data_IF_216025730168
#
_entry.id   IF_216025730168
#
_cell.length_a   1.000
_cell.length_b   1.000
_cell.length_c   1.000
_cell.angle_alpha   90.00
_cell.angle_beta   90.00
_cell.angle_gamma   90.00
#
_symmetry.space_group_name_H-M   'P 1'
#
loop_
_entity.id
_entity.type
_entity.pdbx_description
1 polymer ?
#
# COMPACT_ATOMS: atom_id res chain seq x y z
N UNK A 1 40.58 -10.65 -7.93
CA UNK A 1 39.34 -9.74 -7.48
C UNK A 1 39.59 -9.44 -5.92
N UNK A 2 39.87 -8.13 -5.77
CA UNK A 2 40.43 -7.51 -4.02
C UNK A 2 38.86 -7.27 -3.19
N UNK A 3 37.98 -7.54 -3.57
CA UNK A 3 36.67 -7.21 -2.91
C UNK A 3 36.28 -8.53 -2.31
N UNK A 4 36.69 -9.62 -2.84
CA UNK A 4 35.93 -10.95 -2.48
C UNK A 4 36.63 -11.29 -0.63
N UNK A 5 38.02 -11.15 -0.55
CA UNK A 5 38.39 -11.32 0.99
C UNK A 5 37.68 -10.33 1.68
N UNK A 6 37.43 -9.39 1.90
CA UNK A 6 36.44 -8.80 2.75
C UNK A 6 34.69 -8.84 2.98
N UNK A 7 34.98 -9.86 2.00
CA UNK A 7 33.28 -10.01 1.91
C UNK A 7 33.10 -11.71 2.40
N UNK A 8 33.85 -12.43 2.57
CA UNK A 8 34.01 -13.72 2.89
C UNK A 8 32.98 -14.18 4.09
N UNK A 9 32.16 -15.13 4.10
CA UNK A 9 31.06 -14.69 4.59
C UNK A 9 31.63 -15.81 6.15
N UNK A 10 31.78 -14.53 7.19
CA UNK A 10 32.23 -14.81 8.58
C UNK A 10 31.18 -16.20 9.04
N UNK A 11 30.32 -16.87 9.18
CA UNK A 11 29.36 -17.80 9.28
C UNK A 11 28.88 -18.26 8.40
N UNK A 12 28.86 -19.62 8.44
CA UNK A 12 28.15 -20.64 7.42
C UNK A 12 26.86 -20.84 7.74
N UNK A 13 25.81 -20.25 6.49
CA UNK A 13 24.19 -20.40 7.09
C UNK A 13 23.78 -21.77 6.49
N UNK A 14 23.18 -22.87 7.17
CA UNK A 14 22.74 -23.96 6.82
C UNK A 14 21.57 -23.18 5.85
N UNK A 15 21.70 -24.66 4.57
CA UNK A 15 20.46 -24.85 3.52
C UNK A 15 19.01 -24.45 4.08
N UNK A 16 18.59 -23.92 3.70
CA UNK A 16 16.79 -23.90 4.51
C UNK A 16 16.16 -23.79 3.10
N UNK A 17 16.22 -24.23 2.15
CA UNK A 17 15.80 -23.72 0.63
C UNK A 17 14.75 -24.98 0.54
N UNK A 18 15.04 -26.26 1.23
CA UNK A 18 13.99 -27.47 1.32
C UNK A 18 12.80 -27.00 2.09
N UNK A 19 13.25 -26.34 3.43
CA UNK A 19 11.89 -26.08 4.58
C UNK A 19 10.98 -24.89 3.86
N UNK A 20 11.41 -24.17 2.54
CA UNK A 20 10.65 -22.89 2.42
C UNK A 20 9.73 -23.28 0.90
N UNK A 21 10.65 -23.96 0.17
CA UNK A 21 10.13 -24.29 -1.15
C UNK A 21 9.79 -25.85 -1.29
N UNK A 22 9.90 -26.82 -0.78
CA UNK A 22 9.39 -28.22 -0.63
C UNK A 22 8.13 -28.01 -0.97
N UNK A 23 7.35 -27.75 -0.37
CA UNK A 23 5.62 -27.59 -0.12
C UNK A 23 5.39 -27.22 -1.32
N UNK A 24 6.21 -26.12 -1.68
CA UNK A 24 5.11 -24.86 -2.57
C UNK A 24 5.07 -25.00 -4.00
N UNK A 25 6.01 -25.97 -4.93
CA UNK A 25 6.29 -26.74 -5.93
C UNK A 25 6.05 -27.98 -5.99
N UNK A 26 5.92 -28.34 -7.19
CA UNK A 26 5.80 -29.99 -7.66
C UNK A 26 7.03 -30.22 -7.28
N UNK A 27 7.03 -31.50 -6.62
CA UNK A 27 8.66 -32.60 -7.27
C UNK A 27 9.44 -32.47 -7.95
N UNK A 28 9.50 -32.60 -9.29
CA UNK A 28 10.13 -31.92 -10.14
C UNK A 28 10.63 -30.94 -10.11
N UNK A 29 9.43 -29.93 -9.91
CA UNK A 29 10.02 -28.05 -10.20
C UNK A 29 10.88 -28.36 -8.64
N UNK A 30 11.00 -28.90 -7.81
CA UNK A 30 11.90 -28.55 -6.62
C UNK A 30 13.07 -28.92 -6.82
N UNK A 31 13.39 -30.69 -7.18
CA UNK A 31 14.62 -31.04 -7.71
C UNK A 31 15.30 -29.86 -8.83
N UNK A 32 14.20 -30.07 -9.78
CA UNK A 32 15.24 -28.72 -10.84
C UNK A 32 15.81 -27.59 -10.16
N UNK A 33 15.01 -26.96 -9.36
CA UNK A 33 15.19 -25.63 -8.53
C UNK A 33 16.61 -25.96 -7.85
N UNK A 34 16.46 -27.26 -7.01
CA UNK A 34 17.99 -27.44 -6.08
C UNK A 34 18.92 -27.74 -7.14
N UNK A 35 19.42 -28.28 -8.45
CA UNK A 35 19.59 -28.10 -9.69
C UNK A 35 20.54 -26.91 -10.10
N UNK A 36 19.46 -26.23 -10.17
CA UNK A 36 19.57 -24.78 -10.82
C UNK A 36 20.36 -23.94 -10.03
N UNK A 37 20.53 -23.74 -8.46
CA UNK A 37 20.72 -23.21 -7.65
C UNK A 37 21.73 -23.53 -6.73
N UNK A 38 22.54 -24.41 -7.74
CA UNK A 38 23.67 -24.40 -7.13
C UNK A 38 24.79 -23.61 -7.31
N UNK A 39 25.48 -23.30 -5.77
CA UNK A 39 26.17 -22.59 -5.25
C UNK A 39 27.59 -22.19 -6.26
N UNK A 40 28.04 -23.67 -6.24
CA UNK A 40 29.64 -23.78 -7.70
C UNK A 40 28.85 -24.06 -8.56
N UNK A 41 29.20 -22.87 -9.91
CA UNK A 41 29.06 -22.52 -10.85
C UNK A 41 29.04 -23.83 -12.11
N UNK A 42 29.95 -24.95 -11.41
CA UNK A 42 30.32 -25.56 -12.12
C UNK A 42 29.70 -27.03 -12.31
N UNK A 43 28.73 -27.26 -11.16
CA UNK A 43 28.21 -28.01 -10.73
C UNK A 43 26.96 -27.58 -11.27
N UNK A 44 26.37 -26.54 -11.70
CA UNK A 44 25.32 -26.27 -12.25
C UNK A 44 24.77 -26.49 -13.41
N UNK A 45 23.64 -27.21 -14.08
CA UNK A 45 23.45 -27.90 -15.01
C UNK A 45 23.48 -26.77 -16.20
N UNK A 46 23.82 -27.12 -17.33
CA UNK A 46 23.55 -26.49 -18.76
C UNK A 46 22.35 -25.83 -18.89
N UNK A 47 21.81 -25.14 -19.89
CA UNK A 47 20.45 -24.97 -20.32
C UNK A 47 19.41 -26.18 -21.14
N UNK A 48 20.65 -26.89 -21.99
CA UNK A 48 20.14 -27.98 -22.41
C UNK A 48 19.75 -29.22 -21.20
N UNK A 49 20.97 -29.47 -20.46
CA UNK A 49 20.60 -30.31 -19.19
C UNK A 49 19.03 -30.15 -18.63
N UNK A 50 18.72 -28.54 -18.70
CA UNK A 50 17.94 -28.18 -17.55
C UNK A 50 16.18 -28.48 -18.28
N UNK A 51 16.60 -28.16 -20.02
CA UNK A 51 15.01 -28.83 -20.44
C UNK A 51 14.56 -30.24 -20.67
N UNK A 52 16.16 -31.13 -20.66
CA UNK A 52 15.66 -32.35 -20.70
C UNK A 52 15.39 -32.98 -19.07
N UNK A 53 15.40 -32.12 -18.28
CA UNK A 53 14.67 -32.03 -16.99
C UNK A 53 13.13 -33.01 -17.16
N UNK A 54 12.94 -34.15 -15.92
CA UNK A 54 11.55 -35.15 -15.77
C UNK A 54 10.49 -33.59 -15.60
N UNK A 55 10.26 -32.51 -14.73
CA UNK A 55 10.34 -31.29 -15.00
C UNK A 55 9.45 -30.95 -16.37
N UNK A 56 9.70 -31.15 -17.21
CA UNK A 56 9.44 -30.55 -18.68
C UNK A 56 8.83 -31.64 -19.60
N UNK A 57 9.48 -32.84 -19.49
CA UNK A 57 9.40 -34.17 -19.86
C UNK A 57 8.53 -35.14 -19.35
N UNK A 58 8.57 -35.07 -18.30
CA UNK A 58 7.55 -36.54 -17.44
C UNK A 58 6.12 -35.92 -16.61
N UNK A 59 6.18 -34.84 -15.96
CA UNK A 59 5.21 -34.19 -14.93
C UNK A 59 4.42 -33.49 -15.81
N UNK A 60 3.33 -33.75 -14.79
CA UNK A 60 2.22 -33.11 -15.34
C UNK A 60 1.86 -32.03 -14.49
N UNK A 61 1.54 -30.50 -15.04
CA UNK A 61 0.81 -30.45 -16.52
C UNK A 61 2.00 -30.17 -17.83
N UNK A 62 1.80 -30.82 -18.62
CA UNK A 62 2.75 -30.50 -19.99
C UNK A 62 2.66 -29.24 -20.27
N UNK A 63 4.36 -28.68 -20.71
CA UNK A 63 3.99 -27.16 -21.75
C UNK A 63 2.98 -27.07 -22.36
N UNK A 64 2.50 -25.66 -22.29
CA UNK A 64 1.24 -25.11 -23.12
C UNK A 64 1.53 -23.52 -23.06
N UNK A 65 1.14 -23.31 -24.31
CA UNK A 65 1.33 -21.90 -24.61
C UNK A 65 0.47 -21.22 -24.09
N UNK A 66 0.87 -20.01 -23.31
CA UNK A 66 0.17 -18.81 -22.58
C UNK A 66 -1.08 -18.20 -23.45
N UNK A 67 -2.55 -18.59 -24.20
CA UNK A 67 -2.89 -18.04 -24.79
C UNK A 67 -3.99 -17.33 -24.23
N UNK A 68 -4.11 -17.13 -22.63
CA UNK A 68 -4.94 -16.01 -21.48
C UNK A 68 -4.18 -15.01 -21.39
N UNK A 69 -3.30 -14.62 -22.30
CA UNK A 69 -2.23 -13.41 -22.37
C UNK A 69 -3.07 -12.90 -23.06
N UNK A 70 -3.86 -13.79 -24.23
CA UNK A 70 -4.10 -12.41 -25.06
C UNK A 70 -5.63 -11.64 -25.14
N UNK A 71 -6.39 -12.36 -23.59
CA UNK A 71 -7.05 -11.49 -23.29
C UNK A 71 -6.92 -10.64 -21.96
N UNK A 72 -5.62 -10.41 -21.80
CA UNK A 72 -5.23 -9.65 -20.92
C UNK A 72 -5.21 -8.11 -21.15
N UNK A 73 -5.82 -7.42 -20.78
CA UNK A 73 -6.13 -5.94 -20.79
C UNK A 73 -4.92 -5.02 -19.91
N UNK A 74 -4.67 -4.19 -20.82
CA UNK A 74 -3.51 -3.36 -19.91
C UNK A 74 -2.11 -3.40 -20.52
N UNK A 75 -0.90 -2.33 -20.21
CA UNK A 75 0.33 -2.29 -20.17
C UNK A 75 1.17 -2.87 -19.28
N UNK A 76 1.66 -3.83 -19.51
CA UNK A 76 2.52 -4.86 -18.25
C UNK A 76 3.97 -5.11 -18.54
N UNK A 77 4.02 -4.18 -18.94
CA UNK A 77 5.49 -3.60 -18.96
C UNK A 77 6.51 -3.04 -17.93
N UNK A 78 7.23 -3.17 -17.02
CA UNK A 78 7.66 -2.36 -16.44
C UNK A 78 7.73 -1.17 -16.21
N UNK A 79 8.06 -0.33 -17.64
CA UNK A 79 7.59 0.94 -17.47
C UNK A 79 6.94 1.92 -16.95
N UNK A 80 5.45 1.30 -17.77
CA UNK A 80 3.78 1.41 -17.38
C UNK A 80 3.88 1.33 -16.52
N UNK A 81 4.19 -0.11 -15.86
CA UNK A 81 3.84 -0.10 -14.02
C UNK A 81 4.24 0.84 -13.15
N UNK A 82 5.48 1.29 -13.39
CA UNK A 82 6.18 2.26 -12.74
C UNK A 82 5.61 3.51 -12.74
N UNK A 83 5.40 3.65 -13.73
CA UNK A 83 4.36 5.60 -14.55
C UNK A 83 2.79 5.31 -13.07
N UNK A 84 2.09 3.89 -13.29
CA UNK A 84 0.96 3.96 -12.61
C UNK A 84 1.38 3.90 -11.21
N UNK A 85 2.39 3.69 -10.66
CA UNK A 85 2.94 3.36 -9.60
C UNK A 85 2.92 4.58 -8.72
N UNK A 86 3.79 5.46 -9.72
CA UNK A 86 3.85 6.91 -9.29
C UNK A 86 2.91 7.51 -9.42
N UNK A 87 2.15 7.83 -10.33
CA UNK A 87 1.13 8.25 -10.51
C UNK A 87 -0.10 8.11 -9.74
N UNK A 88 -0.40 6.81 -8.68
CA UNK A 88 -0.86 6.78 -7.67
C UNK A 88 -0.56 7.43 -6.20
N UNK A 89 0.91 7.06 -6.55
CA UNK A 89 1.55 7.72 -4.99
C UNK A 89 1.19 9.46 -5.56
N UNK A 90 1.15 9.84 -6.42
CA UNK A 90 0.61 11.20 -6.50
C UNK A 90 -0.47 11.57 -6.45
N UNK A 91 -1.72 10.54 -6.43
CA UNK A 91 -3.08 10.75 -6.46
C UNK A 91 -3.39 10.86 -4.99
N UNK A 92 -2.68 9.77 -4.65
CA UNK A 92 -2.72 9.71 -2.98
C UNK A 92 -1.91 10.96 -1.87
N UNK A 93 -1.01 11.11 -2.64
CA UNK A 93 -0.59 12.47 -1.79
C UNK A 93 -1.46 13.58 -1.61
N UNK A 94 -1.88 14.08 -3.35
CA UNK A 94 -2.94 14.97 -3.58
C UNK A 94 -4.29 15.27 -2.22
N UNK A 95 -4.46 13.59 -2.58
CA UNK A 95 -5.84 13.29 -1.71
C UNK A 95 -5.78 13.90 -0.20
N UNK A 96 -4.58 13.16 0.05
CA UNK A 96 -4.39 13.51 1.72
C UNK A 96 -4.06 15.40 1.68
N UNK A 97 -3.61 16.02 0.89
CA UNK A 97 -3.08 17.26 1.55
C UNK A 97 -4.50 18.29 1.26
N UNK A 98 -5.01 17.72 0.23
CA UNK A 98 -6.66 18.13 -0.23
C UNK A 98 -7.47 17.76 1.46
N UNK A 99 -7.66 16.60 2.09
CA UNK A 99 -8.39 16.47 3.37
C UNK A 99 -7.83 17.27 4.45
N UNK A 100 -6.50 17.19 4.10
CA UNK A 100 -5.85 18.55 5.27
C UNK A 100 -6.34 19.84 5.36
N UNK A 101 -6.30 20.14 4.19
CA UNK A 101 -7.13 21.85 3.42
C UNK A 101 -8.03 21.78 4.16
N UNK A 102 -9.04 20.79 3.90
CA UNK A 102 -10.76 21.28 4.26
C UNK A 102 -10.51 20.76 5.38
N UNK A 103 -10.06 20.25 6.44
CA UNK A 103 -9.82 19.97 7.73
C UNK A 103 -9.70 21.49 8.26
N UNK A 104 -8.39 21.72 7.67
CA UNK A 104 -7.94 23.45 8.42
C UNK A 104 -9.03 24.20 8.09
N UNK A 105 -9.46 24.70 6.66
CA UNK A 105 -10.43 25.40 6.28
C UNK A 105 -11.67 25.68 7.31
N UNK A 106 -12.65 24.60 7.51
CA UNK A 106 -13.74 24.12 8.73
C UNK A 106 -13.17 24.36 9.75
N UNK A 107 -12.12 23.89 10.70
CA UNK A 107 -11.65 24.32 11.69
C UNK A 107 -11.50 25.93 12.15
N UNK A 108 -10.63 26.56 10.95
CA UNK A 108 -10.65 27.93 10.71
C UNK A 108 -12.29 28.81 11.08
N UNK A 109 -13.42 28.36 10.15
CA UNK A 109 -14.40 28.29 10.29
C UNK A 109 -15.17 28.35 11.13
N UNK A 110 -15.12 27.37 12.19
CA UNK A 110 -15.23 26.98 13.06
C UNK A 110 -14.97 27.97 14.57
N UNK A 111 -13.63 28.42 14.13
CA UNK A 111 -13.08 29.66 14.89
C UNK A 111 -13.61 30.81 14.73
N UNK A 112 -14.03 31.12 13.45
CA UNK A 112 -14.54 32.77 12.94
C UNK A 112 -15.32 33.17 14.07
N UNK A 113 -15.16 34.39 14.42
CA UNK A 113 -16.14 35.37 15.54
C UNK A 113 -17.30 35.32 14.72
N UNK A 114 -18.72 35.55 15.92
CA UNK A 114 -20.19 35.62 14.34
C UNK A 114 -19.88 36.97 13.78
N UNK A 115 -20.33 37.12 12.68
CA UNK A 115 -20.77 38.43 12.04
C UNK A 115 -21.62 39.64 12.77
N UNK A 116 -21.19 40.76 12.73
CA UNK A 116 -22.15 42.03 12.86
C UNK A 116 -23.47 41.57 12.63
N UNK A 117 -23.66 41.43 11.94
CA UNK A 117 -25.23 41.20 11.12
C UNK A 117 -25.64 39.72 12.04
N UNK A 118 -25.38 39.00 12.66
CA UNK A 118 -25.27 37.41 13.52
C UNK A 118 -25.72 38.33 14.90
N UNK A 119 -24.92 38.54 15.27
CA UNK A 119 -24.60 39.11 16.66
C UNK A 119 -26.14 40.11 16.87
N UNK A 120 -26.71 41.18 15.59
CA UNK A 120 -27.48 41.81 15.91
C UNK A 120 -28.94 41.05 15.94
N UNK A 121 -29.18 39.87 14.93
CA UNK A 121 -29.81 39.59 15.17
C UNK A 121 -30.11 38.43 16.73
N UNK A 122 -29.58 38.04 16.97
CA UNK A 122 -29.23 37.14 18.40
C UNK A 122 -29.67 38.65 19.73
N UNK A 123 -29.57 39.74 19.68
CA UNK A 123 -29.65 40.51 20.43
C UNK A 123 -30.88 41.27 20.49
N UNK A 124 -31.67 41.18 19.43
CA UNK A 124 -33.09 41.75 18.82
C UNK A 124 -34.09 40.44 19.21
N UNK A 125 -33.37 39.33 19.20
CA UNK A 125 -34.10 38.03 19.97
C UNK A 125 -34.19 38.42 21.27
N UNK A 126 -33.39 38.56 22.06
CA UNK A 126 -32.86 38.80 23.61
C UNK A 126 -33.90 40.04 24.12
N UNK A 127 -34.31 41.21 23.22
CA UNK A 127 -34.82 42.12 23.59
C UNK A 127 -36.67 42.11 23.91
N UNK A 128 -36.75 40.96 22.99
CA UNK A 128 -37.97 40.56 22.55
C UNK A 128 -38.66 39.82 24.09
N UNK A 129 -38.07 39.58 25.11
CA UNK A 129 -38.02 38.88 26.12
C UNK A 129 -38.51 39.17 27.50
N UNK A 130 -37.84 41.03 27.58
CA UNK A 130 -38.05 41.42 28.95
C UNK A 130 -39.85 41.73 29.92
N UNK A 131 -40.34 41.23 30.67
CA UNK A 131 -41.24 41.54 31.34
C UNK A 131 -41.78 42.97 31.78
N UNK A 132 -43.21 43.70 32.04
CA UNK A 132 -43.07 44.67 33.01
C UNK A 132 -42.85 45.34 34.02
N UNK A 133 -42.39 46.71 34.38
CA UNK A 133 -42.03 46.68 35.82
C UNK A 133 -43.24 46.86 37.06
N UNK A 134 -42.49 46.00 37.95
CA UNK A 134 -44.25 45.91 39.26
C UNK A 134 -44.06 47.34 39.87
N UNK A 135 -45.05 47.42 40.59
CA UNK A 135 -46.18 48.61 41.29
C UNK A 135 -45.55 48.41 42.72
N UNK A 136 -45.60 49.52 43.28
CA UNK A 136 -45.29 48.93 45.10
C UNK A 136 -46.13 48.87 45.61
N UNK A 137 -45.82 48.03 46.89
CA UNK A 137 -46.88 47.87 47.81
C UNK A 137 -46.49 48.55 49.01
N UNK A 138 -48.18 48.72 49.31
CA UNK A 138 -48.52 49.51 50.94
C UNK A 138 -47.81 49.17 51.94
N UNK A 139 -47.01 49.88 52.86
CA UNK A 139 -46.43 48.97 54.71
C UNK A 139 -48.48 49.29 55.55
N UNK A 140 -48.84 48.16 55.83
CA UNK A 140 -50.01 48.69 56.80
C UNK A 140 -49.47 47.89 58.10
N UNK A 141 -49.06 48.74 58.83
CA UNK A 141 -49.09 47.95 60.68
C UNK A 141 -50.69 47.98 61.08
#
# INVERSE_FOLDING_TARGET
>A
MQWFELLRPTARRPNVFADKYRERVTPAAYELLEAMFQYDPAKRPTAGDVLEHPYFTVEEPAPQQAIELQTLEGDWHEFESKALRKENEKRDKEARRAVQKEAASREKERKRPPSDAETMERDAKRVQTMPPPPVPEKEAA
#
